data_IF_155549032702
#
_entry.id   IF_155549032702
#
_cell.length_a   1.000
_cell.length_b   1.000
_cell.length_c   1.000
_cell.angle_alpha   90.00
_cell.angle_beta   90.00
_cell.angle_gamma   90.00
#
_symmetry.space_group_name_H-M   'P 1'
#
loop_
_entity.id
_entity.type
_entity.pdbx_description
1 polymer ?
#
# COMPACT_ATOMS: atom_id res chain seq x y z
N UNK A 1 5.83 7.51 4.74
CA UNK A 1 5.18 7.46 3.50
C UNK A 1 4.97 8.66 3.30
N UNK A 2 4.65 9.24 2.24
CA UNK A 2 3.93 10.27 2.61
C UNK A 2 2.58 10.35 0.91
N UNK A 3 1.23 10.54 1.19
CA UNK A 3 0.23 10.11 1.03
C UNK A 3 -0.73 11.40 -0.26
N UNK A 4 -0.39 11.29 -1.21
CA UNK A 4 -1.03 12.36 -2.26
C UNK A 4 -2.84 11.93 -2.31
N UNK A 5 -3.25 12.95 -2.19
CA UNK A 5 -5.08 12.68 -2.81
C UNK A 5 -5.32 12.27 -4.94
N UNK A 6 -5.58 11.48 -4.87
CA UNK A 6 -6.34 11.49 -6.43
C UNK A 6 -7.64 11.60 -6.67
N UNK A 7 -8.08 12.06 -8.15
CA UNK A 7 -9.24 11.93 -7.92
C UNK A 7 -9.88 10.60 -7.92
N UNK A 8 -11.20 10.07 -8.04
CA UNK A 8 -11.79 8.99 -7.81
C UNK A 8 -12.17 7.86 -9.33
N UNK A 9 -12.30 9.16 -10.18
CA UNK A 9 -12.44 8.37 -11.89
C UNK A 9 -11.46 8.03 -12.78
N UNK A 10 -10.45 9.14 -12.14
CA UNK A 10 -8.58 8.43 -13.23
C UNK A 10 -7.90 8.85 -12.73
N UNK A 11 -7.88 8.79 -11.09
CA UNK A 11 -6.45 8.77 -10.28
C UNK A 11 -5.75 9.77 -10.49
N UNK A 12 -5.51 11.00 -11.24
CA UNK A 12 -4.82 12.21 -11.30
C UNK A 12 -4.79 12.80 -10.13
N UNK A 13 -3.79 13.86 -9.83
CA UNK A 13 -3.73 14.71 -8.72
C UNK A 13 -4.86 15.19 -8.73
N UNK A 14 -5.26 15.18 -7.36
CA UNK A 14 -6.26 16.54 -7.31
C UNK A 14 -5.16 17.90 -7.64
N UNK A 15 -6.23 18.93 -7.73
CA UNK A 15 -5.33 20.80 -7.73
C UNK A 15 -5.15 20.83 -6.43
N UNK A 16 -5.46 20.31 -5.48
CA UNK A 16 -4.87 20.46 -4.42
C UNK A 16 -3.92 19.88 -3.30
N UNK A 17 -3.55 18.88 -4.29
CA UNK A 17 -2.82 17.79 -3.43
C UNK A 17 -1.39 18.16 -3.70
N UNK A 18 -0.38 17.96 -3.44
CA UNK A 18 0.92 18.25 -3.76
C UNK A 18 1.24 16.82 -4.15
N UNK A 19 2.67 16.82 -5.19
CA UNK A 19 3.10 15.90 -6.03
C UNK A 19 4.01 15.97 -6.00
N UNK A 20 5.26 14.87 -6.93
CA UNK A 20 6.52 14.70 -7.01
C UNK A 20 7.34 14.71 -6.48
N UNK A 21 7.31 13.87 -4.47
CA UNK A 21 7.34 13.34 -3.88
C UNK A 21 8.19 12.21 -4.36
N UNK A 22 9.36 12.36 -4.89
CA UNK A 22 10.77 10.95 -5.23
C UNK A 22 10.81 9.92 -4.44
N UNK A 23 10.68 10.16 -3.51
CA UNK A 23 11.37 8.73 -2.22
C UNK A 23 10.27 7.66 -1.55
N UNK A 24 9.07 8.58 -1.23
CA UNK A 24 8.07 7.85 -1.06
C UNK A 24 6.87 8.33 -0.63
N UNK A 25 6.00 8.18 -2.12
CA UNK A 25 5.31 8.56 -2.60
C UNK A 25 4.07 7.93 -2.77
N UNK A 26 3.37 7.44 -2.39
CA UNK A 26 1.62 6.57 -2.44
C UNK A 26 0.69 7.61 -3.08
N UNK A 27 -0.52 7.00 -3.92
CA UNK A 27 -2.17 7.82 -3.37
C UNK A 27 -3.25 7.27 -3.21
N UNK A 28 -4.11 7.78 -2.73
CA UNK A 28 -5.44 7.05 -2.52
C UNK A 28 -6.63 8.07 -3.16
N UNK A 29 -7.79 7.90 -3.25
CA UNK A 29 -8.86 8.90 -3.59
C UNK A 29 -9.32 10.05 -2.32
N UNK A 30 -8.59 11.62 -2.85
CA UNK A 30 -9.03 12.57 -2.01
C UNK A 30 -10.42 13.36 -1.89
N UNK A 31 -11.07 11.99 -2.91
CA UNK A 31 -12.64 12.45 -2.95
C UNK A 31 -13.93 11.42 -3.25
N UNK A 32 -15.21 12.45 -2.72
CA UNK A 32 -16.22 11.34 -2.66
C UNK A 32 -16.02 10.03 -2.09
N UNK A 33 -15.06 10.67 -0.80
CA UNK A 33 -15.19 9.39 0.25
C UNK A 33 -16.46 9.08 1.31
N UNK A 34 -16.38 7.93 1.14
CA UNK A 34 -17.67 7.79 2.28
C UNK A 34 -17.59 7.12 3.60
N UNK A 35 -17.52 7.64 4.51
CA UNK A 35 -17.04 8.14 6.17
C UNK A 35 -18.28 8.45 6.91
N UNK A 36 -17.73 7.71 8.15
CA UNK A 36 -18.83 8.46 9.25
C UNK A 36 -18.77 9.80 9.35
N UNK A 37 -19.88 9.98 10.27
CA UNK A 37 -19.66 11.95 10.61
C UNK A 37 -20.06 12.63 9.30
N UNK A 38 -20.80 13.89 10.13
CA UNK A 38 -21.55 14.49 8.81
C UNK A 38 -22.35 14.42 7.86
N UNK A 39 -23.33 14.72 7.19
CA UNK A 39 -23.98 14.69 5.96
C UNK A 39 -25.06 13.86 6.50
N UNK A 40 -25.91 13.45 5.40
CA UNK A 40 -27.33 12.97 5.55
C UNK A 40 -27.12 11.49 4.90
N UNK A 41 -26.73 10.55 4.84
CA UNK A 41 -26.61 9.30 3.42
C UNK A 41 -27.95 8.62 4.39
N UNK A 42 -27.65 8.33 5.53
CA UNK A 42 -28.64 7.60 6.64
C UNK A 42 -30.04 8.08 6.68
N UNK A 43 -29.87 9.69 7.20
CA UNK A 43 -31.32 10.14 7.06
C UNK A 43 -32.15 10.13 8.08
N UNK A 44 -31.60 9.75 9.18
CA UNK A 44 -31.97 9.46 10.41
C UNK A 44 -31.51 10.73 11.62
N UNK A 45 -32.50 10.26 12.33
CA UNK A 45 -32.40 11.88 13.38
C UNK A 45 -31.21 11.51 14.48
N UNK A 46 -30.14 12.10 14.96
CA UNK A 46 -29.51 11.92 15.94
C UNK A 46 -28.38 11.70 14.93
N UNK A 47 -27.05 12.47 16.04
CA UNK A 47 -25.34 12.40 15.24
C UNK A 47 -24.92 10.97 15.36
N UNK A 48 -25.40 10.30 16.10
CA UNK A 48 -24.66 8.90 16.13
C UNK A 48 -24.35 7.96 14.63
N UNK A 49 -25.13 8.42 13.55
CA UNK A 49 -25.31 7.61 12.62
C UNK A 49 -25.69 8.82 11.35
N UNK A 50 -24.87 10.07 11.45
CA UNK A 50 -23.82 10.60 10.36
C UNK A 50 -23.15 9.79 9.11
N UNK A 51 -23.45 10.00 8.15
CA UNK A 51 -22.64 9.76 7.00
C UNK A 51 -22.37 10.57 5.96
N UNK A 52 -20.99 10.58 5.64
CA UNK A 52 -21.09 11.47 4.42
C UNK A 52 -20.48 10.57 2.83
N UNK A 53 -20.66 10.90 2.18
CA UNK A 53 -20.19 10.32 0.59
C UNK A 53 -19.12 11.48 0.21
N UNK A 54 -19.02 12.61 0.30
CA UNK A 54 -18.20 13.62 -0.34
C UNK A 54 -17.13 14.35 0.86
N UNK A 55 -16.26 13.30 1.51
CA UNK A 55 -15.54 13.48 2.02
C UNK A 55 -14.01 13.94 1.47
N UNK A 56 -13.39 14.44 1.21
CA UNK A 56 -12.37 14.81 0.82
C UNK A 56 -11.09 15.84 1.32
N UNK A 57 -9.74 15.43 0.31
CA UNK A 57 -8.46 15.96 0.92
C UNK A 57 -7.48 15.03 0.96
N UNK A 58 -6.17 15.01 1.43
CA UNK A 58 -5.20 14.32 1.76
C UNK A 58 -5.44 13.54 2.88
N UNK A 59 -6.19 14.01 4.02
CA UNK A 59 -6.69 13.23 4.58
C UNK A 59 -7.51 12.52 4.90
N UNK A 60 -8.18 12.26 3.47
CA UNK A 60 -9.08 10.91 3.35
C UNK A 60 -8.15 9.81 2.59
N UNK A 61 -7.12 9.72 1.79
CA UNK A 61 -6.32 9.29 1.00
C UNK A 61 -5.22 9.05 1.77
N UNK A 62 -4.84 9.34 2.89
CA UNK A 62 -4.26 8.70 4.12
C UNK A 62 -4.53 7.55 4.79
N UNK A 63 -5.68 7.27 5.53
CA UNK A 63 -5.91 6.37 5.94
C UNK A 63 -6.26 4.95 5.52
N UNK A 64 -6.96 5.13 3.81
CA UNK A 64 -6.81 3.99 2.93
C UNK A 64 -5.58 3.31 2.76
N UNK A 65 -4.46 4.36 2.49
CA UNK A 65 -3.08 3.73 2.22
C UNK A 65 -2.37 3.00 3.49
N UNK A 66 -2.95 4.03 4.77
CA UNK A 66 -2.41 3.57 5.66
C UNK A 66 -3.23 1.71 5.99
N UNK A 67 -4.38 1.54 5.71
CA UNK A 67 -5.24 0.37 5.62
C UNK A 67 -4.99 -0.38 5.09
N UNK A 68 -4.43 -0.46 3.74
CA UNK A 68 -4.14 -1.30 2.78
C UNK A 68 -2.53 -2.07 3.14
N UNK A 69 -2.14 -0.95 3.93
CA UNK A 69 -0.13 -1.34 4.11
C UNK A 69 0.13 -2.17 5.06
N UNK A 70 -1.23 -1.94 6.11
CA UNK A 70 -1.43 -2.88 7.42
C UNK A 70 -1.77 -4.29 7.45
N UNK A 71 -3.06 -4.11 5.94
CA UNK A 71 -3.34 -5.45 5.48
C UNK A 71 -2.09 -6.10 4.97
N UNK A 72 -1.07 -5.77 4.27
CA UNK A 72 0.07 -6.12 3.50
C UNK A 72 1.02 -6.38 4.90
N UNK A 73 0.83 -5.74 5.28
CA UNK A 73 2.36 -6.41 6.66
C UNK A 73 1.70 -7.14 7.41
N UNK A 74 0.44 -7.13 8.17
CA UNK A 74 0.18 -8.77 8.72
C UNK A 74 0.15 -10.03 8.16
N UNK A 75 -0.47 -9.67 6.57
CA UNK A 75 -0.18 -10.83 5.62
C UNK A 75 1.17 -11.80 5.79
N UNK A 76 2.34 -10.45 5.47
CA UNK A 76 3.69 -10.80 5.76
C UNK A 76 3.83 -11.57 7.19
N UNK A 77 3.60 -10.69 7.83
CA UNK A 77 4.15 -11.28 9.35
C UNK A 77 3.56 -12.82 9.40
N UNK A 78 2.19 -13.26 9.24
CA UNK A 78 1.31 -14.13 9.93
C UNK A 78 1.65 -15.32 8.82
N UNK A 79 1.73 -15.16 7.31
CA UNK A 79 2.24 -16.36 6.26
C UNK A 79 3.69 -16.88 6.15
N UNK A 80 4.82 -15.34 5.82
CA UNK A 80 5.85 -16.14 5.75
C UNK A 80 7.21 -15.25 6.90
N UNK A 81 6.65 -14.79 8.33
CA UNK A 81 7.34 -14.82 9.35
C UNK A 81 7.95 -13.55 8.99
N UNK A 82 7.99 -12.40 7.97
CA UNK A 82 8.52 -11.08 7.50
C UNK A 82 7.68 -9.86 8.39
N UNK A 83 9.14 -9.47 8.34
CA UNK A 83 8.55 -7.92 9.04
C UNK A 83 8.89 -7.27 7.83
N UNK A 84 8.05 -6.51 7.22
CA UNK A 84 8.39 -5.67 6.09
C UNK A 84 8.86 -3.96 6.27
N UNK A 85 10.27 -3.63 6.40
CA UNK A 85 10.35 -2.27 6.77
C UNK A 85 9.78 -1.35 5.78
N UNK A 86 9.91 0.35 5.98
CA UNK A 86 9.00 1.13 5.39
C UNK A 86 9.63 1.23 2.99
N UNK A 87 11.55 0.84 3.29
CA UNK A 87 11.81 0.49 1.96
C UNK A 87 11.31 -0.74 1.71
N UNK A 88 10.98 -1.83 1.79
CA UNK A 88 10.25 -2.82 1.25
C UNK A 88 8.73 -2.76 0.92
N UNK A 89 8.03 -2.28 2.10
CA UNK A 89 6.84 -1.97 1.87
C UNK A 89 6.18 -1.16 0.38
N UNK A 90 7.31 -0.02 0.60
CA UNK A 90 7.05 0.90 -0.39
C UNK A 90 7.25 0.43 -2.12
N UNK A 91 8.41 -0.46 -2.10
CA UNK A 91 8.58 -1.33 -3.12
C UNK A 91 7.80 -2.13 -4.09
N UNK A 92 7.03 -2.61 -2.51
CA UNK A 92 6.25 -3.98 -3.22
C UNK A 92 4.86 -3.14 -3.46
N UNK A 93 4.47 -2.37 -3.11
CA UNK A 93 3.52 -1.39 -3.49
C UNK A 93 3.50 -1.03 -4.90
N UNK A 94 4.76 -0.10 -4.70
CA UNK A 94 4.72 0.79 -6.26
C UNK A 94 5.13 -0.83 -7.04
N UNK A 95 5.68 -1.41 -7.35
CA UNK A 95 5.81 -2.51 -8.16
C UNK A 95 4.29 -3.14 -8.29
N UNK A 96 3.08 -3.64 -7.27
CA UNK A 96 1.61 -4.37 -7.49
C UNK A 96 0.85 -3.98 -7.82
N UNK A 97 0.73 -1.89 -6.81
CA UNK A 97 -0.16 -0.93 -7.57
C UNK A 97 -0.79 -1.03 -8.69
N UNK A 98 -1.83 0.30 -8.93
CA UNK A 98 -2.21 0.54 -9.72
C UNK A 98 -1.15 1.74 -10.25
N UNK A 99 -1.05 1.63 -11.83
CA UNK A 99 -0.38 2.48 -12.75
C UNK A 99 -1.20 2.94 -13.79
N UNK A 100 -2.27 3.26 -13.30
CA UNK A 100 -3.56 4.03 -14.45
C UNK A 100 -2.98 5.62 -14.40
N UNK A 101 -2.81 6.35 -13.30
CA UNK A 101 -2.44 7.65 -12.66
C UNK A 101 -1.51 8.59 -13.19
N UNK A 102 -0.76 7.86 -14.32
CA UNK A 102 0.37 8.30 -15.32
C UNK A 102 -0.12 10.02 -16.05
N UNK A 103 0.11 10.90 -16.13
CA UNK A 103 -0.07 12.13 -16.99
C UNK A 103 0.50 11.56 -18.76
N UNK A 104 -0.67 12.64 -18.98
CA UNK A 104 -0.23 12.66 -20.77
C UNK A 104 1.30 12.60 -21.18
N UNK A 105 1.75 11.96 -21.50
CA UNK A 105 3.25 12.03 -21.93
C UNK A 105 4.25 12.00 -21.13
N UNK A 106 3.66 11.29 -19.97
CA UNK A 106 4.47 10.27 -18.65
C UNK A 106 4.40 9.19 -18.12
N UNK A 107 5.50 8.47 -18.36
CA UNK A 107 5.15 6.92 -17.85
C UNK A 107 5.75 6.87 -15.99
N UNK A 108 5.53 8.31 -15.75
CA UNK A 108 6.14 8.37 -14.42
C UNK A 108 4.91 8.80 -13.51
N UNK A 109 4.61 7.37 -12.35
CA UNK A 109 3.41 8.16 -11.50
C UNK A 109 3.54 9.59 -10.78
N UNK A 110 2.82 10.39 -11.06
CA UNK A 110 2.93 11.77 -10.17
C UNK A 110 3.37 11.60 -8.57
N UNK A 111 2.04 10.86 -8.29
CA UNK A 111 1.74 10.92 -6.87
C UNK A 111 2.60 9.37 -6.32
N UNK A 112 2.72 8.68 -7.02
CA UNK A 112 3.15 7.17 -7.10
C UNK A 112 2.41 6.08 -7.26
N UNK A 113 2.10 5.14 -6.49
CA UNK A 113 1.11 4.08 -7.09
C UNK A 113 -0.07 3.93 -5.95
N UNK A 114 -1.38 3.41 -6.33
CA UNK A 114 -2.24 3.29 -5.32
C UNK A 114 -2.16 1.92 -5.18
N UNK A 115 -2.13 1.65 -3.60
CA UNK A 115 -2.18 0.22 -3.06
C UNK A 115 -3.11 -0.70 -3.82
N UNK A 116 -2.80 -1.53 -4.13
CA UNK A 116 -3.38 -3.41 -4.77
C UNK A 116 -3.45 -3.88 -3.79
N UNK A 117 -4.16 -4.36 -2.62
CA UNK A 117 -3.91 -5.27 -1.48
C UNK A 117 -3.41 -6.87 -2.13
N UNK A 118 -4.29 -7.12 -2.76
CA UNK A 118 -4.15 -8.12 -3.46
C UNK A 118 -2.73 -8.60 -4.22
N UNK A 119 -2.74 -7.57 -5.32
CA UNK A 119 -1.25 -7.86 -6.20
C UNK A 119 -0.43 -7.81 -4.99
N UNK A 120 -0.33 -6.84 -4.07
CA UNK A 120 1.16 -6.89 -2.95
C UNK A 120 1.28 -8.36 -2.85
N UNK A 121 0.10 -8.66 -2.00
CA UNK A 121 0.26 -10.61 -1.69
C UNK A 121 0.75 -11.37 -2.64
N UNK A 122 -0.11 -11.42 -3.68
CA UNK A 122 0.57 -12.12 -4.95
C UNK A 122 2.08 -11.89 -5.52
N UNK A 123 2.32 -10.31 -5.16
CA UNK A 123 3.42 -10.42 -5.44
C UNK A 123 4.74 -10.91 -4.52
N UNK A 124 4.67 -10.52 -3.24
CA UNK A 124 5.15 -11.03 -2.23
C UNK A 124 5.11 -12.75 -2.33
N UNK A 125 4.31 -13.19 -2.18
CA UNK A 125 4.54 -14.89 -2.53
C UNK A 125 5.21 -15.54 -3.62
N UNK A 126 5.53 -14.77 -4.88
CA UNK A 126 5.70 -14.61 -5.70
C UNK A 126 7.47 -14.58 -5.63
N UNK A 127 8.10 -13.30 -4.88
CA UNK A 127 9.19 -13.26 -4.72
C UNK A 127 9.39 -14.42 -3.60
N UNK A 128 8.82 -14.61 -2.39
CA UNK A 128 9.11 -15.39 -1.55
C UNK A 128 8.83 -17.22 -2.45
N UNK A 129 8.43 -17.10 -3.00
CA UNK A 129 8.78 -18.71 -3.48
C UNK A 129 9.36 -18.63 -4.70
N UNK A 130 9.89 -17.78 -5.48
CA UNK A 130 11.30 -17.88 -6.44
C UNK A 130 12.15 -17.70 -5.57
N UNK A 131 12.31 -17.27 -4.73
CA UNK A 131 13.12 -17.07 -3.31
C UNK A 131 13.67 -18.39 -2.72
N UNK A 132 12.77 -19.88 -2.61
CA UNK A 132 13.28 -20.96 -2.63
C UNK A 132 14.90 -21.42 -2.87
N UNK A 133 15.44 -20.51 -3.03
CA UNK A 133 17.07 -20.81 -2.93
C UNK A 133 17.58 -20.60 -1.40
N UNK A 134 18.14 -22.36 -1.09
CA UNK A 134 18.45 -21.44 -0.08
C UNK A 134 19.69 -20.92 -0.52
N UNK A 135 19.36 -20.53 1.20
CA UNK A 135 20.97 -19.30 1.67
C UNK A 135 21.94 -20.48 1.49
N UNK A 136 23.08 -20.63 1.15
CA UNK A 136 23.80 -21.76 1.26
C UNK A 136 24.31 -21.27 3.14
N UNK A 137 24.09 -22.54 3.51
CA UNK A 137 24.24 -22.64 4.95
C UNK A 137 25.22 -21.84 5.19
N UNK A 138 25.06 -20.83 5.93
CA UNK A 138 26.32 -19.75 6.28
C UNK A 138 27.24 -20.32 7.53
N UNK A 139 27.84 -21.58 6.60
CA UNK A 139 28.90 -22.40 7.75
C UNK A 139 29.35 -22.87 9.05
N UNK A 140 27.64 -22.75 10.08
CA UNK A 140 27.67 -23.17 10.59
C UNK A 140 27.48 -24.65 11.02
N UNK A 141 29.17 -25.78 10.71
CA UNK A 141 28.97 -27.09 11.09
C UNK A 141 28.65 -26.85 12.47
N UNK A 142 27.50 -27.32 13.23
CA UNK A 142 27.62 -27.97 14.68
C UNK A 142 28.09 -29.15 14.57
N UNK A 143 28.04 -29.91 15.91
CA UNK A 143 29.58 -30.93 16.31
C UNK A 143 29.06 -32.27 15.72
N UNK A 144 28.43 -32.13 13.95
CA UNK A 144 28.18 -33.33 13.36
C UNK A 144 29.54 -33.08 12.19
N UNK A 145 30.53 -32.83 12.43
CA UNK A 145 31.36 -32.85 11.13
C UNK A 145 32.41 -33.96 12.38
N UNK A 146 31.73 -35.07 12.89
CA UNK A 146 32.75 -36.24 13.51
C UNK A 146 33.07 -37.39 11.99
N UNK A 147 34.73 -37.22 11.31
CA UNK A 147 34.47 -38.34 11.31
C UNK A 147 34.32 -39.80 10.85
N UNK A 148 33.95 -40.15 9.64
CA UNK A 148 33.72 -41.34 9.09
C UNK A 148 35.02 -41.26 7.88
N UNK A 149 35.69 -42.44 8.38
CA UNK A 149 37.18 -42.84 8.03
C UNK A 149 37.04 -43.26 6.48
#
# INVERSE_FOLDING_TARGET
>A
MLVGACHSWDGKPHQYSNYNYRYRMLNAWGDSVATLGYGALQGKDGHDRDYTNNYGGTSSATPMVTGALALIQSYAMEQHHLYLNANQMHLLVMQSGYQDATLPHDDRLPMGARPNVLGALMLLDRILQAGRFHLPDDGFCGDQCALQG
#
